data_IF_358573164070
#
_entry.id   IF_358573164070
#
_cell.length_a   1.000
_cell.length_b   1.000
_cell.length_c   1.000
_cell.angle_alpha   90.00
_cell.angle_beta   90.00
_cell.angle_gamma   90.00
#
_symmetry.space_group_name_H-M   'P 1'
#
loop_
_entity.id
_entity.type
_entity.pdbx_description
1 polymer ?
#
# COMPACT_ATOMS: atom_id res chain seq x y z
N UNK A 1 -64.92 15.81 39.65
CA UNK A 1 -63.89 16.17 39.54
C UNK A 1 -63.01 14.98 38.55
N UNK A 2 -62.74 14.82 37.58
CA UNK A 2 -61.78 14.22 37.24
C UNK A 2 -60.64 14.52 36.66
N UNK A 3 -59.49 14.98 36.98
CA UNK A 3 -58.34 15.70 36.57
C UNK A 3 -57.51 14.67 35.29
N UNK A 4 -57.71 15.02 34.34
CA UNK A 4 -57.66 14.49 32.51
C UNK A 4 -55.88 14.73 32.99
N UNK A 5 -55.01 13.62 33.28
CA UNK A 5 -53.63 13.90 32.96
C UNK A 5 -53.26 13.69 31.34
N UNK A 6 -52.92 15.01 31.16
CA UNK A 6 -52.42 15.20 29.83
C UNK A 6 -51.00 14.67 30.16
N UNK A 7 -50.59 13.84 29.48
CA UNK A 7 -49.55 13.02 28.98
C UNK A 7 -48.86 13.75 27.18
N UNK A 8 -48.16 15.01 28.21
CA UNK A 8 -47.55 15.58 26.93
C UNK A 8 -46.12 14.68 26.50
N UNK A 9 -47.06 14.59 25.18
CA UNK A 9 -46.04 13.78 24.04
C UNK A 9 -45.24 14.96 23.28
N UNK A 10 -44.35 15.63 23.67
CA UNK A 10 -43.49 16.46 22.93
C UNK A 10 -42.93 15.55 22.09
N UNK A 11 -43.58 16.24 20.72
CA UNK A 11 -42.73 15.59 19.52
C UNK A 11 -40.96 16.10 19.47
N UNK A 12 -40.59 15.13 18.85
CA UNK A 12 -38.89 15.18 18.46
C UNK A 12 -38.86 16.45 18.37
N UNK A 13 -39.19 17.18 17.71
CA UNK A 13 -38.91 18.20 16.55
C UNK A 13 -38.78 18.94 18.06
N UNK A 14 -40.28 19.31 18.87
CA UNK A 14 -40.53 20.69 20.02
C UNK A 14 -38.88 20.31 20.86
N UNK A 15 -38.56 19.96 20.98
CA UNK A 15 -36.94 19.24 21.82
C UNK A 15 -36.10 19.56 20.95
N UNK A 16 -35.81 19.05 20.02
CA UNK A 16 -34.47 19.55 18.68
C UNK A 16 -34.40 21.13 18.74
N UNK A 17 -36.02 21.71 18.93
CA UNK A 17 -36.30 23.30 19.06
C UNK A 17 -35.58 23.81 20.29
N UNK A 18 -35.85 23.55 21.13
CA UNK A 18 -35.46 23.84 22.58
C UNK A 18 -34.19 23.90 22.62
N UNK A 19 -33.42 22.59 22.19
CA UNK A 19 -32.18 22.54 22.41
C UNK A 19 -30.78 23.51 21.59
N UNK A 20 -32.08 23.70 20.60
CA UNK A 20 -31.30 24.72 19.64
C UNK A 20 -31.82 26.00 20.32
N UNK A 21 -32.57 26.07 21.20
CA UNK A 21 -32.64 27.64 21.78
C UNK A 21 -31.45 27.98 23.45
N UNK A 22 -30.93 26.81 24.02
CA UNK A 22 -30.37 26.80 25.03
C UNK A 22 -28.99 27.51 24.55
N UNK A 23 -28.33 28.15 25.17
CA UNK A 23 -27.39 28.52 25.35
C UNK A 23 -26.26 27.37 25.16
N UNK A 24 -24.82 27.68 24.58
CA UNK A 24 -23.96 26.99 24.58
C UNK A 24 -23.09 26.93 26.35
N UNK A 25 -23.85 25.92 27.27
CA UNK A 25 -23.09 26.49 28.44
C UNK A 25 -21.42 25.93 28.74
N UNK A 26 -20.91 25.92 27.37
CA UNK A 26 -19.27 25.71 27.82
C UNK A 26 -18.57 26.96 27.72
N UNK A 27 -17.83 27.57 29.02
CA UNK A 27 -16.57 28.47 29.00
C UNK A 27 -15.15 28.03 28.19
N UNK A 28 -15.23 26.97 27.97
CA UNK A 28 -13.85 26.38 27.69
C UNK A 28 -14.16 25.53 26.45
N UNK A 29 -13.62 26.10 25.45
CA UNK A 29 -13.40 25.07 24.04
C UNK A 29 -12.96 24.05 24.45
N UNK A 30 -13.12 23.06 23.17
CA UNK A 30 -12.53 21.55 23.56
C UNK A 30 -10.68 21.50 22.90
N UNK A 31 -10.69 22.66 22.49
CA UNK A 31 -8.97 22.52 21.98
C UNK A 31 -8.53 23.98 22.34
N UNK A 32 -7.86 24.41 23.04
CA UNK A 32 -7.29 25.90 23.56
C UNK A 32 -7.22 26.13 21.73
N UNK A 33 -6.88 27.88 21.75
CA UNK A 33 -6.00 28.72 21.07
C UNK A 33 -4.60 28.09 21.04
N UNK A 34 -4.02 28.13 19.79
CA UNK A 34 -1.82 28.37 19.75
C UNK A 34 -1.47 27.03 20.56
N UNK A 35 -2.54 25.71 20.80
CA UNK A 35 -1.61 24.89 21.32
C UNK A 35 -0.53 24.33 21.04
N UNK A 36 0.50 23.84 21.89
CA UNK A 36 2.06 24.09 21.09
C UNK A 36 2.10 22.83 20.40
N UNK A 37 1.26 21.50 20.34
CA UNK A 37 1.23 20.44 19.82
C UNK A 37 -0.49 19.12 20.09
N UNK A 38 -0.06 18.04 18.92
CA UNK A 38 -1.19 17.70 18.81
C UNK A 38 -1.66 16.77 19.93
N UNK A 39 -0.23 16.32 20.79
CA UNK A 39 -0.87 15.52 22.09
C UNK A 39 -1.40 16.71 23.33
N UNK A 40 -1.19 17.72 23.30
CA UNK A 40 -1.38 18.59 24.80
C UNK A 40 -2.85 18.68 23.96
N UNK A 41 -3.40 19.04 22.90
CA UNK A 41 -4.59 19.84 22.39
C UNK A 41 -5.44 18.37 22.68
N UNK A 42 -5.31 17.01 21.93
CA UNK A 42 -5.62 15.84 22.61
C UNK A 42 -6.29 15.69 23.70
N UNK A 43 -5.15 15.86 24.79
CA UNK A 43 -5.10 16.05 26.34
C UNK A 43 -6.08 16.59 26.91
N UNK A 44 -6.34 17.79 26.02
CA UNK A 44 -6.98 18.79 26.42
C UNK A 44 -8.74 18.69 26.08
N UNK A 45 -8.77 18.19 24.90
CA UNK A 45 -10.30 17.83 24.03
C UNK A 45 -10.62 16.63 24.51
N UNK A 46 -10.10 15.41 25.39
CA UNK A 46 -10.38 14.29 26.10
C UNK A 46 -10.96 14.95 27.93
N UNK A 47 -10.17 15.57 28.01
CA UNK A 47 -11.00 15.93 29.01
C UNK A 47 -12.18 16.76 29.43
N UNK A 48 -12.08 17.55 28.07
CA UNK A 48 -12.99 18.66 28.08
C UNK A 48 -14.81 18.07 27.52
N UNK A 49 -13.97 17.12 26.58
CA UNK A 49 -15.66 16.02 26.10
C UNK A 49 -16.30 15.18 27.20
N UNK A 50 -15.03 15.17 28.31
CA UNK A 50 -15.21 13.83 29.65
C UNK A 50 -16.56 14.91 30.33
N UNK A 51 -16.15 16.42 31.11
CA UNK A 51 -16.43 17.13 31.95
C UNK A 51 -17.99 17.74 30.83
N UNK A 52 -17.88 17.63 29.91
CA UNK A 52 -19.23 18.16 28.86
C UNK A 52 -20.02 17.03 28.45
N UNK A 53 -20.07 15.71 28.85
CA UNK A 53 -20.65 14.69 28.57
C UNK A 53 -20.44 13.48 28.66
N UNK A 54 -19.55 13.45 29.66
CA UNK A 54 -19.39 11.90 30.67
C UNK A 54 -19.05 10.85 30.56
N UNK A 55 -19.33 10.33 29.71
CA UNK A 55 -18.92 8.96 28.24
C UNK A 55 -18.56 9.57 27.12
N UNK A 56 -17.42 8.83 26.69
CA UNK A 56 -17.10 9.45 25.09
C UNK A 56 -16.43 8.73 24.55
N UNK A 57 -16.00 8.46 22.98
CA UNK A 57 -15.12 7.55 22.52
C UNK A 57 -13.50 7.44 22.72
N UNK A 58 -13.11 6.64 23.00
CA UNK A 58 -11.26 6.99 23.02
C UNK A 58 -11.36 7.18 21.93
N UNK A 59 -10.24 8.74 22.21
CA UNK A 59 -9.60 9.70 21.09
C UNK A 59 -8.24 8.66 21.01
N UNK A 60 -7.67 8.81 19.80
CA UNK A 60 -6.20 8.65 19.69
C UNK A 60 -5.34 9.91 20.06
N UNK A 61 -4.24 9.05 21.20
CA UNK A 61 -3.49 10.26 21.60
C UNK A 61 -2.33 10.14 20.36
N UNK A 62 -2.21 11.20 19.47
CA UNK A 62 -1.20 11.58 18.81
C UNK A 62 -0.94 12.22 17.98
N UNK A 63 -0.24 12.33 16.77
CA UNK A 63 0.24 12.99 15.63
C UNK A 63 -0.92 12.67 14.60
N UNK A 64 -1.56 12.81 13.30
CA UNK A 64 -3.02 12.24 12.47
C UNK A 64 -2.10 11.49 12.12
N UNK A 65 -0.79 11.71 11.58
CA UNK A 65 0.44 10.53 10.69
C UNK A 65 0.45 9.30 11.40
N UNK A 66 0.63 9.16 12.57
CA UNK A 66 0.47 8.03 13.69
C UNK A 66 -0.84 7.09 13.69
N UNK A 67 -1.76 8.14 14.06
CA UNK A 67 -3.48 7.52 13.76
C UNK A 67 -3.50 6.65 12.39
N UNK A 68 -2.94 7.24 11.20
CA UNK A 68 -3.28 6.59 9.96
C UNK A 68 -2.24 5.73 9.69
N UNK A 69 -1.03 5.38 10.71
CA UNK A 69 -0.03 4.12 10.50
C UNK A 69 -0.93 3.15 11.46
N UNK A 70 -1.58 3.38 12.53
CA UNK A 70 -2.06 2.56 13.33
C UNK A 70 -3.17 2.11 12.34
N UNK A 71 -4.00 2.33 11.59
CA UNK A 71 -5.02 2.09 11.05
C UNK A 71 -4.72 0.87 9.99
N UNK A 72 -3.57 1.10 8.91
CA UNK A 72 -3.57 0.40 8.29
C UNK A 72 -2.46 0.46 7.82
N UNK A 73 -1.17 0.08 8.97
CA UNK A 73 0.68 -0.54 8.87
C UNK A 73 -0.07 -1.81 9.02
N UNK A 74 -0.73 -2.12 10.55
CA UNK A 74 -0.75 -3.75 10.81
C UNK A 74 -0.52 -4.01 9.73
N UNK A 75 0.54 -5.46 10.28
CA UNK A 75 1.12 -6.57 9.75
C UNK A 75 -0.24 -7.66 8.80
N UNK A 76 -1.42 -8.06 10.38
CA UNK A 76 -2.10 -9.04 10.56
C UNK A 76 -3.42 -7.52 10.11
N UNK A 77 -3.86 -8.42 8.90
CA UNK A 77 -5.49 -8.09 8.51
C UNK A 77 -6.27 -7.59 9.15
N UNK A 78 -6.51 -8.88 10.38
CA UNK A 78 -7.48 -8.49 11.60
C UNK A 78 -7.29 -7.32 12.79
N UNK A 79 -6.16 -6.93 12.88
CA UNK A 79 -5.79 -5.80 13.50
C UNK A 79 -6.19 -4.49 12.43
N UNK A 80 -6.53 -4.27 11.67
CA UNK A 80 -6.75 -3.03 10.70
C UNK A 80 -7.73 -2.51 11.26
N UNK A 81 -7.98 -1.40 11.39
CA UNK A 81 -8.96 -0.76 11.76
C UNK A 81 -9.04 0.10 10.48
N UNK A 82 -10.42 1.00 10.35
CA UNK A 82 -10.40 2.20 9.85
C UNK A 82 -10.48 3.07 10.35
N UNK A 83 -9.50 4.43 10.30
CA UNK A 83 -9.47 5.59 10.69
C UNK A 83 -10.74 6.27 10.68
N UNK A 84 -11.26 6.95 11.51
CA UNK A 84 -12.18 8.01 11.77
C UNK A 84 -12.24 9.36 12.45
N UNK A 85 -12.15 10.20 11.44
CA UNK A 85 -11.77 11.39 11.61
C UNK A 85 -13.24 12.44 12.11
N UNK A 86 -12.83 13.17 13.37
CA UNK A 86 -14.15 13.56 14.27
C UNK A 86 -13.22 15.08 13.97
N UNK A 87 -14.29 15.99 13.12
CA UNK A 87 -14.35 17.51 13.52
C UNK A 87 -15.20 18.27 14.36
N UNK A 88 -14.64 18.62 15.19
CA UNK A 88 -15.81 19.83 15.57
C UNK A 88 -15.51 21.29 16.13
N UNK A 89 -16.70 21.95 16.55
CA UNK A 89 -16.92 23.32 16.07
C UNK A 89 -17.90 23.66 17.21
N UNK A 90 -16.87 24.46 18.55
CA UNK A 90 -17.83 24.56 19.01
C UNK A 90 -18.64 25.60 19.50
N UNK A 91 -18.54 26.57 18.30
CA UNK A 91 -19.97 27.49 17.70
C UNK A 91 -20.78 27.08 16.55
N UNK A 92 -20.92 25.51 16.64
CA UNK A 92 -22.17 24.51 15.79
C UNK A 92 -22.72 24.44 17.11
N UNK A 93 -23.88 24.76 16.94
CA UNK A 93 -25.07 24.17 18.13
C UNK A 93 -25.22 22.59 17.43
N UNK A 94 -25.43 22.29 16.60
CA UNK A 94 -25.35 20.70 15.65
C UNK A 94 -23.93 20.03 16.67
N UNK A 95 -23.09 20.51 16.41
CA UNK A 95 -21.74 19.68 17.19
C UNK A 95 -22.51 19.22 18.38
N UNK A 96 -22.67 20.32 19.12
CA UNK A 96 -22.97 20.09 21.06
C UNK A 96 -24.52 19.14 20.78
N UNK A 97 -24.87 18.95 19.90
CA UNK A 97 -26.61 18.50 19.48
C UNK A 97 -26.19 16.69 19.55
N UNK A 98 -24.80 16.70 18.20
CA UNK A 98 -24.43 15.19 18.18
C UNK A 98 -24.08 14.77 18.72
N UNK A 99 -23.21 15.49 19.72
CA UNK A 99 -22.06 14.79 20.55
C UNK A 99 -23.47 14.77 22.01
N UNK A 100 -23.99 14.99 22.15
CA UNK A 100 -25.09 14.39 22.99
C UNK A 100 -25.74 13.58 22.80
N UNK A 101 -26.40 13.82 21.92
CA UNK A 101 -27.46 12.66 21.09
C UNK A 101 -26.73 10.76 20.79
N UNK A 102 -26.16 11.59 19.67
CA UNK A 102 -25.33 9.78 18.66
C UNK A 102 -23.67 9.77 19.26
N UNK A 103 -22.92 10.55 19.36
CA UNK A 103 -21.41 9.95 19.29
C UNK A 103 -21.36 9.95 20.85
N UNK A 104 -21.58 10.39 21.84
CA UNK A 104 -21.12 9.87 23.34
C UNK A 104 -22.22 9.12 24.08
N UNK A 105 -23.23 8.75 23.07
CA UNK A 105 -24.23 7.18 23.15
C UNK A 105 -23.36 6.47 23.87
N UNK A 106 -23.90 5.41 24.40
CA UNK A 106 -23.10 4.08 25.28
C UNK A 106 -22.83 3.37 23.93
N UNK A 107 -24.30 3.08 23.43
CA UNK A 107 -23.66 1.90 22.64
C UNK A 107 -22.78 2.49 21.03
N UNK A 108 -22.84 3.66 20.98
CA UNK A 108 -21.78 4.60 20.07
C UNK A 108 -20.32 4.25 20.45
N UNK A 109 -20.17 4.92 21.78
CA UNK A 109 -18.88 4.84 22.52
C UNK A 109 -18.16 3.43 22.23
N UNK A 110 -19.03 2.07 22.73
CA UNK A 110 -18.50 0.69 22.81
C UNK A 110 -18.00 0.63 21.41
N UNK A 111 -18.91 0.34 20.66
CA UNK A 111 -18.95 0.31 19.25
C UNK A 111 -17.44 0.73 18.48
N UNK A 112 -17.15 2.33 18.47
CA UNK A 112 -16.19 3.05 17.55
C UNK A 112 -14.92 2.72 18.50
N UNK A 113 -14.89 2.33 19.71
CA UNK A 113 -13.83 1.87 20.52
C UNK A 113 -12.90 0.51 19.68
N UNK A 114 -14.31 -0.35 19.64
CA UNK A 114 -14.02 -1.68 19.44
C UNK A 114 -13.86 -1.65 17.72
N UNK A 115 -14.10 -0.66 16.90
CA UNK A 115 -14.38 -0.99 15.64
C UNK A 115 -13.10 0.11 14.98
N UNK A 116 -13.10 1.34 15.22
CA UNK A 116 -12.60 2.35 14.72
C UNK A 116 -11.07 2.55 15.83
N UNK A 117 -10.12 3.65 14.91
CA UNK A 117 -9.30 4.15 15.48
C UNK A 117 -9.79 5.57 15.45
N UNK A 118 -10.28 6.32 16.60
CA UNK A 118 -11.16 7.67 16.49
C UNK A 118 -9.68 8.82 16.57
N UNK A 119 -9.96 9.57 15.86
CA UNK A 119 -8.69 10.78 15.58
C UNK A 119 -9.88 12.14 15.64
N UNK A 120 -9.73 12.84 16.87
CA UNK A 120 -10.71 14.21 16.68
C UNK A 120 -9.87 15.15 17.10
N UNK A 121 -10.77 16.40 16.08
CA UNK A 121 -9.72 17.78 16.19
C UNK A 121 -10.81 18.75 16.49
N UNK A 122 -11.03 20.18 16.85
CA UNK A 122 -11.26 21.50 17.17
C UNK A 122 -10.93 22.18 16.53
N UNK A 123 -12.10 22.87 15.52
CA UNK A 123 -11.75 23.71 14.34
C UNK A 123 -12.47 25.21 15.32
N UNK A 124 -12.65 25.72 16.68
CA UNK A 124 -13.16 26.70 17.06
C UNK A 124 -12.47 27.88 16.86
N UNK A 125 -11.01 27.39 17.14
CA UNK A 125 -9.74 28.94 16.56
C UNK A 125 -9.67 28.40 15.32
N UNK A 126 -9.35 29.55 14.89
CA UNK A 126 -8.43 29.59 13.10
C UNK A 126 -7.08 29.02 13.50
N UNK A 127 -6.16 28.92 14.47
CA UNK A 127 -5.06 28.44 14.80
C UNK A 127 -5.13 26.92 14.40
N UNK A 128 -6.06 26.47 14.99
CA UNK A 128 -6.35 25.15 14.86
C UNK A 128 -6.94 24.06 13.20
N UNK A 129 -7.74 25.39 12.57
CA UNK A 129 -7.81 24.98 11.17
C UNK A 129 -6.37 24.89 10.57
N UNK A 130 -5.89 25.84 10.59
CA UNK A 130 -3.98 25.94 10.46
C UNK A 130 -3.52 24.57 10.24
N UNK A 131 -3.66 24.39 11.60
CA UNK A 131 -2.33 22.64 11.47
C UNK A 131 -3.56 21.80 11.37
N UNK A 132 -4.83 21.88 11.54
CA UNK A 132 -5.60 20.55 10.70
C UNK A 132 -5.34 20.32 9.50
N UNK A 133 -4.97 21.63 8.37
CA UNK A 133 -4.47 21.31 7.32
C UNK A 133 -2.97 20.96 6.37
N UNK A 134 -1.83 21.53 7.68
CA UNK A 134 -0.73 21.16 8.05
C UNK A 134 -1.22 19.41 8.36
N UNK A 135 -1.50 19.18 9.51
CA UNK A 135 -1.33 17.58 9.86
C UNK A 135 -1.67 16.52 8.27
N UNK A 136 -3.35 17.03 7.91
CA UNK A 136 -3.79 16.47 6.14
C UNK A 136 -2.76 16.18 5.70
N UNK A 137 -2.07 17.37 5.41
CA UNK A 137 -0.84 17.26 4.19
C UNK A 137 0.25 16.49 4.66
N UNK A 138 0.32 16.29 5.67
CA UNK A 138 1.24 15.44 6.17
C UNK A 138 1.18 14.15 6.13
N UNK A 139 -0.28 13.75 6.30
CA UNK A 139 -0.83 12.53 6.45
C UNK A 139 -1.17 11.84 5.69
N UNK A 140 -1.69 13.10 4.94
CA UNK A 140 -2.50 12.25 3.32
C UNK A 140 -1.86 13.24 1.87
N UNK A 141 -1.25 12.45 1.56
CA UNK A 141 -0.16 13.18 0.35
C UNK A 141 -0.75 13.63 -0.59
N UNK A 142 -2.13 13.23 -0.70
CA UNK A 142 -2.88 13.77 -1.92
C UNK A 142 -4.18 14.48 -1.48
N UNK A 143 -4.07 15.09 -0.26
CA UNK A 143 -5.35 16.17 0.33
C UNK A 143 -5.09 17.41 -0.46
N UNK A 144 -6.22 17.45 -1.35
CA UNK A 144 -6.62 18.64 -2.23
C UNK A 144 -7.25 19.63 -0.93
N UNK A 145 -6.19 20.44 -0.11
CA UNK A 145 -6.50 21.46 0.40
C UNK A 145 -8.27 22.20 -0.25
N UNK A 146 -8.05 22.30 -0.92
CA UNK A 146 -8.91 23.32 -2.46
C UNK A 146 -10.45 22.79 -2.03
N UNK A 147 -11.00 21.87 -1.06
CA UNK A 147 -12.32 21.62 -1.63
C UNK A 147 -13.03 20.88 -0.13
N UNK A 148 -12.39 20.32 0.79
CA UNK A 148 -13.07 19.81 1.91
C UNK A 148 -13.19 19.99 2.91
N UNK A 149 -12.12 21.32 3.47
CA UNK A 149 -12.39 22.53 4.91
C UNK A 149 -12.79 24.17 4.54
N UNK A 150 -13.16 24.15 3.52
CA UNK A 150 -13.41 25.63 3.29
C UNK A 150 -14.11 26.29 4.57
N UNK A 151 -13.01 26.82 4.75
CA UNK A 151 -13.09 27.99 6.21
C UNK A 151 -14.92 28.88 6.43
N UNK A 152 -15.78 28.65 6.07
CA UNK A 152 -16.87 29.71 5.78
C UNK A 152 -18.05 29.47 6.54
N UNK A 153 -18.70 28.06 6.87
CA UNK A 153 -19.69 28.01 7.32
C UNK A 153 -19.36 27.03 8.73
N UNK A 154 -19.54 27.69 10.05
CA UNK A 154 -20.08 26.61 11.09
C UNK A 154 -20.61 25.66 11.33
N UNK A 155 -21.93 26.17 10.23
CA UNK A 155 -23.01 25.35 9.69
C UNK A 155 -22.52 24.11 9.46
N UNK A 156 -21.39 23.51 8.86
CA UNK A 156 -20.83 22.49 8.41
C UNK A 156 -20.09 21.36 9.54
N UNK A 157 -20.43 21.93 10.85
CA UNK A 157 -20.15 21.05 11.90
C UNK A 157 -21.45 20.57 12.18
N UNK A 158 -21.17 19.72 13.10
CA UNK A 158 -19.88 18.59 13.38
C UNK A 158 -19.76 17.36 11.82
N UNK A 159 -18.43 17.20 11.58
CA UNK A 159 -18.08 16.46 10.28
C UNK A 159 -17.30 14.73 11.20
N UNK A 160 -18.39 13.85 10.61
CA UNK A 160 -17.50 13.02 10.84
C UNK A 160 -17.70 11.59 10.04
N UNK A 161 -16.29 11.20 9.41
CA UNK A 161 -16.00 10.36 8.47
C UNK A 161 -14.77 9.54 9.05
N UNK A 162 -15.28 8.10 8.09
CA UNK A 162 -13.81 7.64 8.10
C UNK A 162 -12.88 7.51 6.72
N UNK A 163 -11.81 7.49 6.91
CA UNK A 163 -10.56 7.30 5.91
C UNK A 163 -10.40 5.95 5.62
N UNK A 164 -10.57 5.83 4.25
CA UNK A 164 -9.86 4.04 4.06
C UNK A 164 -9.14 4.03 2.80
N UNK A 165 -8.03 3.35 2.57
CA UNK A 165 -6.79 3.58 1.28
C UNK A 165 -7.73 2.68 0.23
N UNK A 166 -7.59 3.37 -1.32
CA UNK A 166 -7.65 2.63 -2.55
C UNK A 166 -6.85 1.51 -2.97
N UNK A 167 -7.08 1.26 -3.46
CA UNK A 167 -5.90 -0.07 -4.18
C UNK A 167 -4.82 0.81 -5.18
N UNK A 168 -4.99 1.98 -5.21
CA UNK A 168 -3.91 2.52 -5.91
C UNK A 168 -2.89 3.54 -4.41
N UNK A 169 -3.36 2.95 -3.76
CA UNK A 169 -2.50 3.52 -2.37
C UNK A 169 -3.21 4.84 -2.21
N UNK A 170 -4.06 5.48 -2.41
CA UNK A 170 -4.40 6.96 -2.21
C UNK A 170 -5.45 6.65 -1.25
N UNK A 171 -5.73 7.76 -0.85
CA UNK A 171 -6.72 7.98 0.70
C UNK A 171 -8.49 8.45 0.20
N UNK A 172 -9.21 7.77 0.73
CA UNK A 172 -11.00 8.01 0.18
C UNK A 172 -11.47 8.50 1.51
N UNK A 173 -12.63 9.00 2.03
CA UNK A 173 -13.47 9.37 2.42
C UNK A 173 -14.51 9.16 2.48
N UNK A 174 -15.36 8.70 3.22
CA UNK A 174 -16.92 8.22 3.41
C UNK A 174 -17.48 8.95 4.71
N UNK A 175 -18.11 10.00 4.30
CA UNK A 175 -18.89 10.78 5.42
C UNK A 175 -20.33 9.85 5.89
N UNK A 176 -20.10 10.17 7.03
CA UNK A 176 -21.33 9.49 8.35
C UNK A 176 -22.39 10.78 8.49
N UNK A 177 -21.41 12.07 8.92
CA UNK A 177 -22.35 13.07 9.42
C UNK A 177 -20.94 14.36 8.38
N UNK A 178 -21.88 15.20 8.04
CA UNK A 178 -21.52 16.89 7.69
C UNK A 178 -22.52 17.77 8.00
N UNK A 179 -22.45 18.64 8.97
CA UNK A 179 -22.98 19.59 9.57
C UNK A 179 -24.47 18.83 9.76
N UNK A 180 -25.80 20.36 10.02
CA UNK A 180 -26.99 20.04 10.21
C UNK A 180 -28.01 18.88 9.48
N UNK A 181 -26.84 18.75 8.54
CA UNK A 181 -27.82 17.26 7.11
C UNK A 181 -27.92 15.98 7.68
N UNK A 182 -29.03 15.99 7.70
CA UNK A 182 -29.96 15.02 8.39
C UNK A 182 -30.20 14.82 9.80
N UNK A 183 -32.06 14.46 9.96
CA UNK A 183 -31.63 14.09 11.78
C UNK A 183 -31.63 12.64 11.66
N UNK A 184 -30.29 12.24 11.61
CA UNK A 184 -29.97 10.71 11.99
C UNK A 184 -30.29 10.33 13.24
N UNK A 185 -30.95 9.19 12.90
CA UNK A 185 -31.46 8.61 14.61
C UNK A 185 -30.45 7.74 14.87
N UNK A 186 -30.44 7.27 16.35
CA UNK A 186 -29.17 6.52 16.39
C UNK A 186 -29.22 5.23 15.97
N UNK A 187 -29.99 4.91 15.25
CA UNK A 187 -29.98 3.33 14.91
C UNK A 187 -29.57 3.45 13.63
N UNK A 188 -30.00 4.79 12.92
CA UNK A 188 -29.47 4.77 11.31
C UNK A 188 -27.48 5.24 11.15
N UNK A 189 -27.41 5.79 12.57
CA UNK A 189 -26.30 6.53 12.70
C UNK A 189 -24.87 4.75 12.55
N UNK A 190 -25.66 4.30 13.95
CA UNK A 190 -24.86 2.45 14.28
C UNK A 190 -24.67 1.85 12.78
N UNK A 191 -26.38 1.92 12.44
CA UNK A 191 -26.09 0.83 11.27
C UNK A 191 -25.17 1.10 9.97
N UNK A 192 -24.97 2.52 9.73
CA UNK A 192 -24.24 3.38 8.75
C UNK A 192 -22.96 2.96 8.91
N UNK A 193 -22.60 2.51 10.49
CA UNK A 193 -21.02 2.40 10.97
C UNK A 193 -20.78 1.16 10.93
N UNK A 194 -21.42 0.10 11.07
CA UNK A 194 -22.18 -1.31 10.63
C UNK A 194 -21.61 -1.91 9.71
N UNK A 195 -22.67 -0.97 8.64
CA UNK A 195 -22.23 -1.31 7.18
C UNK A 195 -20.81 -0.91 6.60
N UNK A 196 -20.74 0.07 6.90
CA UNK A 196 -18.75 0.25 7.01
C UNK A 196 -17.99 -0.17 7.26
N UNK A 197 -18.09 -0.93 8.09
CA UNK A 197 -16.93 -1.66 9.16
C UNK A 197 -17.18 -2.64 8.31
N UNK A 198 -18.28 -3.37 7.79
CA UNK A 198 -17.97 -4.77 7.09
C UNK A 198 -17.46 -4.34 6.00
N UNK A 199 -17.97 -3.48 4.79
CA UNK A 199 -17.46 -3.13 3.41
C UNK A 199 -15.95 -3.14 3.80
N UNK A 200 -15.62 -2.34 4.50
CA UNK A 200 -14.16 -1.95 4.49
C UNK A 200 -13.53 -3.48 5.21
N UNK A 201 -14.06 -4.41 5.63
CA UNK A 201 -12.87 -5.59 6.20
C UNK A 201 -13.22 -6.31 5.03
N UNK A 202 -14.41 -6.20 4.43
CA UNK A 202 -13.72 -7.26 2.85
C UNK A 202 -13.35 -6.73 2.16
N UNK A 203 -13.05 -5.97 1.94
CA UNK A 203 -12.17 -5.04 1.23
C UNK A 203 -11.06 -5.12 0.94
N UNK A 204 -10.40 -5.16 2.97
CA UNK A 204 -8.92 -5.30 3.00
C UNK A 204 -8.92 -6.82 3.11
N UNK A 205 -9.50 -7.80 3.51
CA UNK A 205 -9.47 -9.14 3.00
C UNK A 205 -9.28 -9.25 1.42
N UNK A 206 -9.87 -8.75 0.56
CA UNK A 206 -10.13 -9.05 -1.03
C UNK A 206 -8.25 -8.57 -1.32
N UNK A 207 -8.67 -6.89 -1.13
CA UNK A 207 -7.07 -6.11 -0.99
C UNK A 207 -5.71 -7.16 -0.80
N UNK A 208 -5.91 -7.82 0.46
CA UNK A 208 -4.57 -9.04 0.61
C UNK A 208 -4.39 -9.78 -0.19
N UNK A 209 -5.81 -10.56 -0.16
CA UNK A 209 -5.53 -11.57 -1.09
C UNK A 209 -5.22 -11.23 -2.61
N UNK A 210 -4.99 -10.49 -3.04
CA UNK A 210 -4.98 -9.87 -4.71
C UNK A 210 -3.55 -10.04 -4.53
N UNK A 211 -2.98 -9.36 -3.15
CA UNK A 211 -1.40 -8.39 -3.35
C UNK A 211 -0.41 -10.07 -2.76
N UNK A 212 -1.01 -10.83 -1.98
CA UNK A 212 -0.80 -12.02 -1.73
C UNK A 212 -0.31 -13.24 -3.09
N UNK A 213 -1.52 -12.93 -4.04
CA UNK A 213 -1.45 -13.33 -5.00
C UNK A 213 -0.31 -13.33 -6.32
N UNK A 214 -0.79 -11.51 -6.45
CA UNK A 214 0.91 -10.96 -7.48
C UNK A 214 1.75 -11.31 -6.39
N UNK A 215 2.41 -11.18 -5.41
CA UNK A 215 3.64 -11.86 -4.77
C UNK A 215 3.86 -13.22 -5.19
N UNK A 216 3.19 -14.19 -5.36
CA UNK A 216 3.02 -15.47 -5.64
C UNK A 216 3.30 -15.50 -6.67
N UNK A 217 2.23 -15.07 -8.01
CA UNK A 217 2.91 -15.33 -9.20
C UNK A 217 4.34 -14.53 -9.58
N UNK A 218 4.62 -13.81 -8.93
CA UNK A 218 5.87 -12.91 -9.09
C UNK A 218 7.59 -13.98 -8.54
N UNK A 219 7.28 -14.40 -7.13
CA UNK A 219 7.63 -15.47 -6.92
C UNK A 219 8.27 -16.83 -7.65
N UNK A 220 6.89 -17.10 -8.57
CA UNK A 220 6.60 -18.29 -9.56
C UNK A 220 7.28 -17.82 -10.77
N UNK A 221 6.99 -16.56 -11.13
CA UNK A 221 8.10 -16.14 -12.37
C UNK A 221 9.51 -16.20 -12.33
N UNK A 222 9.99 -15.74 -11.10
CA UNK A 222 11.18 -15.99 -10.75
C UNK A 222 11.86 -17.27 -10.34
N UNK A 223 11.35 -18.16 -10.40
CA UNK A 223 12.20 -18.95 -9.91
C UNK A 223 11.74 -20.13 -11.34
N UNK A 224 10.60 -19.87 -12.54
CA UNK A 224 10.90 -21.04 -13.52
C UNK A 224 12.03 -19.77 -14.28
N UNK A 225 12.16 -18.38 -14.32
CA UNK A 225 13.00 -17.67 -15.33
C UNK A 225 14.41 -18.24 -14.52
N UNK A 226 14.88 -18.52 -13.66
CA UNK A 226 16.00 -19.17 -12.61
C UNK A 226 16.26 -20.93 -13.48
N UNK A 227 15.31 -21.09 -13.40
CA UNK A 227 15.38 -22.68 -13.85
C UNK A 227 15.64 -22.69 -15.30
N UNK A 228 15.16 -21.61 -15.70
CA UNK A 228 14.96 -21.60 -17.46
C UNK A 228 16.49 -21.25 -17.47
N UNK A 229 17.48 -19.83 -16.77
CA UNK A 229 18.55 -20.08 -17.15
C UNK A 229 19.64 -21.27 -16.66
N UNK A 230 19.37 -22.15 -15.72
CA UNK A 230 20.18 -22.98 -15.30
C UNK A 230 20.20 -24.22 -16.34
N UNK A 231 18.94 -24.37 -17.19
CA UNK A 231 18.85 -25.28 -18.01
C UNK A 231 19.10 -24.91 -19.27
N UNK A 232 19.57 -23.42 -19.81
CA UNK A 232 20.15 -22.97 -21.44
C UNK A 232 21.77 -22.91 -20.95
N UNK A 233 22.45 -23.05 -20.00
CA UNK A 233 23.63 -23.31 -19.22
C UNK A 233 24.52 -24.67 -19.50
N UNK A 234 23.45 -25.52 -18.73
CA UNK A 234 23.60 -26.84 -18.94
C UNK A 234 23.36 -27.62 -20.39
N UNK A 235 22.41 -26.62 -21.07
CA UNK A 235 22.35 -27.25 -22.70
C UNK A 235 23.56 -26.52 -23.91
N UNK A 236 23.92 -25.20 -23.13
CA UNK A 236 25.64 -24.98 -23.85
C UNK A 236 26.54 -25.91 -23.27
N UNK A 237 26.17 -26.02 -22.09
CA UNK A 237 27.67 -26.55 -21.56
C UNK A 237 27.93 -28.20 -22.42
N UNK A 238 26.96 -28.32 -22.38
CA UNK A 238 26.38 -30.17 -23.18
C UNK A 238 27.25 -30.28 -24.54
N UNK A 239 26.46 -29.22 -25.42
CA UNK A 239 26.77 -28.57 -26.55
C UNK A 239 28.26 -28.48 -27.11
N UNK A 240 28.95 -27.73 -26.42
CA UNK A 240 30.55 -27.52 -25.95
C UNK A 240 31.17 -29.06 -25.78
N UNK A 241 30.63 -29.32 -24.65
CA UNK A 241 31.82 -31.28 -24.70
C UNK A 241 31.61 -31.70 -25.85
N UNK A 242 30.01 -31.56 -26.69
CA UNK A 242 30.00 -32.71 -27.96
C UNK A 242 30.89 -32.02 -28.96
N UNK A 243 31.16 -30.88 -29.11
CA UNK A 243 31.85 -30.37 -29.85
C UNK A 243 33.17 -30.58 -30.27
N UNK A 244 33.89 -30.18 -28.65
CA UNK A 244 34.74 -30.75 -28.20
C UNK A 244 35.43 -32.24 -28.78
N UNK A 245 34.39 -32.78 -28.06
CA UNK A 245 34.55 -34.67 -28.61
C UNK A 245 34.79 -35.08 -29.59
N UNK A 246 33.95 -34.56 -30.81
CA UNK A 246 34.15 -34.03 -32.38
C UNK A 246 35.02 -33.74 -32.82
N UNK A 247 35.89 -32.88 -32.49
CA UNK A 247 36.95 -32.20 -32.72
C UNK A 247 38.42 -33.17 -32.05
N UNK A 248 38.59 -33.34 -31.43
CA UNK A 248 39.15 -34.85 -30.97
C UNK A 248 39.32 -35.92 -31.25
N UNK A 249 37.75 -36.59 -31.88
CA UNK A 249 38.21 -37.70 -32.63
C UNK A 249 38.60 -37.27 -34.17
N UNK A 250 38.09 -36.35 -34.70
CA UNK A 250 38.62 -35.57 -36.11
C UNK A 250 40.00 -35.57 -36.02
N UNK A 251 40.74 -35.02 -34.99
CA UNK A 251 42.16 -34.74 -34.85
C UNK A 251 42.54 -36.43 -34.82
N UNK A 252 42.40 -37.12 -34.11
CA UNK A 252 42.78 -38.38 -34.04
C UNK A 252 42.64 -39.21 -35.17
N UNK A 253 41.50 -39.08 -35.60
CA UNK A 253 41.71 -39.44 -37.19
C UNK A 253 42.50 -39.30 -38.32
N UNK A 254 42.16 -37.87 -38.18
CA UNK A 254 43.45 -36.99 -39.22
C UNK A 254 44.94 -37.90 -39.13
N UNK A 255 45.69 -37.51 -37.70
CA UNK A 255 46.46 -38.28 -37.48
C UNK A 255 46.51 -39.78 -37.71
N UNK A 256 45.50 -40.81 -37.58
CA UNK A 256 45.89 -41.73 -38.59
C UNK A 256 45.80 -41.59 -39.67
N UNK A 257 45.26 -40.80 -40.10
CA UNK A 257 45.30 -41.04 -41.75
C UNK A 257 46.68 -40.55 -42.19
N UNK A 258 47.14 -39.79 -41.65
CA UNK A 258 48.80 -39.23 -41.88
C UNK A 258 49.61 -40.20 -41.42
N UNK A 259 49.35 -41.30 -40.20
CA UNK A 259 50.11 -42.33 -39.77
C UNK A 259 50.34 -43.23 -40.20
N UNK A 260 49.33 -44.07 -40.83
CA UNK A 260 48.53 -45.30 -41.63
C UNK A 260 47.89 -44.84 -42.94
N UNK A 261 48.41 -44.42 -43.83
CA UNK A 261 47.74 -43.86 -44.92
C UNK A 261 46.91 -44.90 -45.74
N UNK A 262 45.46 -45.08 -45.71
CA UNK A 262 44.79 -46.30 -46.28
C UNK A 262 45.91 -46.34 -47.78
N UNK A 263 46.16 -47.74 -48.02
CA UNK A 263 46.73 -47.65 -49.31
C UNK A 263 45.41 -47.61 -50.40
N UNK A 264 45.91 -46.62 -51.66
CA UNK A 264 45.15 -46.61 -52.27
C UNK A 264 44.24 -47.92 -53.71
N UNK A 265 44.01 -48.33 -54.25
CA UNK A 265 43.43 -48.45 -55.13
C UNK A 265 43.84 -48.19 -56.07
N UNK A 266 44.75 -49.05 -57.19
CA UNK A 266 45.56 -48.18 -58.49
C UNK A 266 44.73 -47.82 -59.64
N UNK A 267 45.19 -46.57 -59.91
CA UNK A 267 44.41 -45.69 -60.83
C UNK A 267 44.39 -46.28 -62.57
N UNK A 268 43.35 -46.42 -62.82
CA UNK A 268 43.18 -46.43 -64.62
C UNK A 268 42.99 -44.69 -65.19
N UNK A 269 43.98 -44.46 -66.03
CA UNK A 269 44.07 -43.39 -67.23
C UNK A 269 42.24 -42.69 -67.19
N UNK A 270 42.89 -41.39 -67.52
CA UNK A 270 43.10 -40.38 -68.54
C UNK A 270 43.27 -39.15 -67.97
N UNK A 271 43.77 -38.13 -68.77
CA UNK A 271 44.37 -36.89 -68.27
C UNK A 271 43.55 -35.73 -68.19
N UNK A 272 43.65 -35.10 -67.44
CA UNK A 272 44.14 -33.67 -67.38
C UNK A 272 44.40 -32.67 -66.05
N UNK A 273 44.87 -32.09 -65.73
CA UNK A 273 45.62 -31.02 -65.02
C UNK A 273 44.75 -30.11 -64.93
N UNK A 274 44.18 -29.28 -64.35
CA UNK A 274 43.97 -27.81 -63.54
C UNK A 274 43.32 -27.44 -62.47
N UNK A 275 44.94 -26.79 -62.37
CA UNK A 275 44.87 -26.15 -60.74
C UNK A 275 43.62 -25.96 -60.36
N UNK A 276 43.26 -26.10 -59.00
CA UNK A 276 43.24 -25.02 -57.63
C UNK A 276 43.99 -24.93 -56.50
N UNK A 277 44.20 -23.39 -55.85
CA UNK A 277 44.87 -23.36 -55.15
C UNK A 277 44.30 -23.39 -53.47
N UNK A 278 45.35 -24.01 -52.52
CA UNK A 278 45.41 -24.24 -51.34
C UNK A 278 44.15 -22.77 -50.18
N UNK A 279 43.13 -23.35 -49.93
CA UNK A 279 42.75 -22.76 -48.30
C UNK A 279 44.17 -23.03 -47.07
N UNK A 280 44.79 -22.56 -47.04
CA UNK A 280 46.10 -22.56 -45.98
C UNK A 280 45.19 -21.58 -45.03
N UNK A 281 43.82 -21.99 -44.69
CA UNK A 281 43.77 -21.55 -42.94
C UNK A 281 44.58 -23.02 -41.88
N UNK A 282 45.76 -22.07 -41.12
CA UNK A 282 46.43 -23.21 -40.13
C UNK A 282 45.12 -23.24 -38.91
N UNK A 283 45.10 -24.81 -38.95
CA UNK A 283 43.99 -25.37 -37.75
C UNK A 283 44.74 -24.81 -36.38
N UNK A 284 43.91 -24.40 -35.51
CA UNK A 284 44.61 -24.09 -34.21
C UNK A 284 45.54 -25.46 -33.61
N UNK A 285 46.30 -25.31 -33.31
CA UNK A 285 47.66 -26.81 -32.61
C UNK A 285 46.53 -27.04 -31.40
N UNK A 286 46.98 -28.29 -30.86
CA UNK A 286 46.36 -28.52 -30.00
C UNK A 286 46.96 -27.84 -28.33
N UNK A 287 47.67 -26.96 -28.41
CA UNK A 287 48.36 -26.27 -27.36
C UNK A 287 47.16 -24.85 -27.50
N UNK A 288 47.40 -24.27 -28.55
CA UNK A 288 46.36 -23.03 -28.57
C UNK A 288 44.60 -23.01 -28.31
N UNK A 289 44.55 -24.37 -28.48
CA UNK A 289 43.13 -24.75 -28.03
C UNK A 289 43.04 -25.09 -26.33
N UNK A 290 44.00 -25.84 -25.64
CA UNK A 290 44.34 -25.93 -24.36
C UNK A 290 44.73 -24.77 -23.56
N UNK A 291 44.84 -23.46 -24.11
CA UNK A 291 45.59 -22.53 -23.35
C UNK A 291 43.85 -21.57 -23.63
N UNK A 292 43.14 -21.95 -25.22
CA UNK A 292 41.59 -21.05 -25.03
C UNK A 292 40.98 -22.10 -23.85
N UNK A 293 41.17 -23.27 -23.43
CA UNK A 293 40.49 -24.05 -22.81
C UNK A 293 40.77 -23.24 -20.86
N UNK A 294 41.80 -23.48 -20.80
CA UNK A 294 42.66 -22.77 -19.86
C UNK A 294 41.97 -20.86 -19.13
N UNK A 295 42.03 -20.22 -20.15
CA UNK A 295 41.72 -18.64 -20.33
C UNK A 295 40.09 -19.05 -20.11
N UNK A 296 39.01 -19.98 -20.40
CA UNK A 296 38.09 -20.09 -20.22
C UNK A 296 37.30 -20.58 -18.99
N UNK A 297 38.30 -21.63 -18.47
CA UNK A 297 38.33 -21.90 -17.04
C UNK A 297 38.49 -20.63 -15.94
N UNK A 298 39.20 -20.12 -16.20
CA UNK A 298 39.58 -18.67 -15.66
C UNK A 298 38.69 -17.93 -15.19
N UNK A 299 38.27 -17.39 -16.59
CA UNK A 299 37.18 -16.81 -17.19
C UNK A 299 35.86 -17.37 -16.32
N UNK A 300 35.84 -18.48 -15.96
CA UNK A 300 34.41 -19.01 -15.80
C UNK A 300 34.74 -18.95 -13.70
N UNK A 301 35.88 -19.34 -13.32
CA UNK A 301 35.76 -19.17 -12.32
C UNK A 301 35.52 -17.43 -11.30
N UNK A 302 36.57 -16.73 -12.42
CA UNK A 302 36.34 -15.12 -11.70
C UNK A 302 34.98 -14.69 -11.69
N UNK A 303 34.00 -15.51 -12.55
CA UNK A 303 32.64 -15.30 -12.37
C UNK A 303 31.45 -14.93 -11.31
N UNK A 304 32.12 -16.18 -10.85
CA UNK A 304 31.21 -17.06 -9.10
C UNK A 304 31.85 -15.93 -8.33
N UNK A 305 32.51 -14.89 -8.32
CA UNK A 305 32.93 -14.40 -6.96
C UNK A 305 32.29 -12.61 -6.76
N UNK A 306 32.45 -12.32 -8.23
CA UNK A 306 31.59 -10.45 -8.22
C UNK A 306 30.35 -10.54 -7.72
N UNK A 307 29.17 -11.43 -7.98
CA UNK A 307 27.82 -11.31 -7.48
C UNK A 307 26.84 -11.23 -6.26
N UNK A 308 28.08 -10.97 -5.37
CA UNK A 308 27.27 -11.56 -4.02
C UNK A 308 26.59 -10.28 -3.31
N UNK A 309 27.15 -8.86 -4.02
CA UNK A 309 26.62 -7.69 -3.51
C UNK A 309 25.72 -6.62 -3.69
N UNK A 310 25.15 -7.11 -4.66
CA UNK A 310 24.29 -6.16 -5.86
C UNK A 310 22.66 -5.93 -5.33
N UNK A 311 22.24 -5.46 -4.55
CA UNK A 311 20.57 -5.53 -4.44
C UNK A 311 20.34 -4.94 -5.75
N UNK A 312 18.83 -5.51 -6.14
CA UNK A 312 18.44 -5.37 -7.80
C UNK A 312 17.73 -3.84 -7.65
N UNK A 313 18.37 -2.85 -8.36
CA UNK A 313 18.20 -1.34 -8.35
C UNK A 313 16.48 -1.80 -9.71
N UNK A 314 15.45 -1.48 -8.69
CA UNK A 314 13.92 -1.59 -9.69
C UNK A 314 14.18 -1.16 -10.95
N UNK A 315 14.17 -1.46 -12.09
CA UNK A 315 13.68 -0.93 -13.40
C UNK A 315 12.51 -0.62 -13.60
N UNK A 316 11.59 0.75 -13.00
CA UNK A 316 10.48 0.49 -13.64
C UNK A 316 9.94 0.77 -15.36
N UNK A 317 9.50 0.10 -15.57
CA UNK A 317 9.15 0.42 -17.52
C UNK A 317 8.51 1.95 -17.50
N UNK A 318 9.41 2.61 -18.68
CA UNK A 318 8.46 3.53 -19.16
C UNK A 318 7.36 3.86 -19.58
N UNK A 319 6.10 4.69 -19.82
CA UNK A 319 5.28 4.38 -20.57
C UNK A 319 5.44 4.61 -21.80
N UNK A 320 5.15 3.95 -22.75
CA UNK A 320 4.85 4.39 -24.35
C UNK A 320 3.95 4.62 -24.14
N UNK A 321 3.34 6.02 -24.39
CA UNK A 321 2.04 6.80 -25.52
C UNK A 321 2.42 7.60 -26.72
N UNK A 322 1.45 7.39 -27.38
CA UNK A 322 1.51 7.48 -28.78
C UNK A 322 1.35 9.17 -28.74
#
# INVERSE_FOLDING_TARGET
MLASDKSYVTTDDEFYNELLKAPLEFEDCLIPDQCPNELKAHEHLTQCLHRRYGSYPAVYMGSLKDAVKEAFSPKEITERRPLMIFINNDKSVYANIFCKQLLCNEKTVEYLMSNYILWAWDLTHESNEKKLNDNCKNAFLSWSTEKQFQASKTDQYPSLFAVYRETDGSYAFHYFVKGPSEQVTLVDFLRSLSDFKEKFTNYEQELHKAREETKQKEIAYLLLSRDNHRRFRHDQDRDFRRAFSMAHDADKEAYLNVKYPRSAQPLSHDGRMTSNPLFAGRNPSAEEIMHAFEQFERDSDDADDEDDDRTPTVLHPKPKFP
#
